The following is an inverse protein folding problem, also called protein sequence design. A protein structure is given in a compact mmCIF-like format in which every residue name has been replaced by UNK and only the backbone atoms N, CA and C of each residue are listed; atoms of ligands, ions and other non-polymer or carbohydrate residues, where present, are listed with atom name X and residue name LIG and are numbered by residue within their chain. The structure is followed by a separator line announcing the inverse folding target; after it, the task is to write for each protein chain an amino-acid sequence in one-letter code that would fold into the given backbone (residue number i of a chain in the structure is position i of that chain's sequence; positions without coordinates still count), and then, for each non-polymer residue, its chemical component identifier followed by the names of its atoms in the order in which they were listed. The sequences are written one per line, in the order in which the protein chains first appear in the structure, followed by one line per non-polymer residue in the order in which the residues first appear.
data_IF_706808666340
#
_entry.id   IF_706808666340
#
_cell.length_a   1.000
_cell.length_b   1.000
_cell.length_c   1.000
_cell.angle_alpha   90.00
_cell.angle_beta   90.00
_cell.angle_gamma   90.00
#
_symmetry.space_group_name_H-M   'P 1'
#
loop_
_entity.id
_entity.type
_entity.pdbx_description
1 polymer ?
#
# COMPACT_ATOMS: atom_id res chain seq x y z
N UNK A 1 10.11 11.02 13.90
CA UNK A 1 10.31 11.07 12.37
C UNK A 1 12.01 11.50 13.05
N UNK A 2 12.91 11.58 12.22
CA UNK A 2 14.22 11.91 12.31
C UNK A 2 14.83 13.03 11.07
N UNK A 3 14.80 14.19 11.33
CA UNK A 3 15.26 15.02 9.99
C UNK A 3 16.58 15.72 10.36
N UNK A 4 17.35 15.91 9.47
CA UNK A 4 18.63 16.45 9.20
C UNK A 4 19.01 18.08 9.98
N UNK A 5 20.00 18.34 10.69
CA UNK A 5 20.28 19.27 10.87
C UNK A 5 20.12 20.71 10.19
N UNK A 6 20.58 20.32 9.01
CA UNK A 6 21.18 21.42 7.98
C UNK A 6 19.57 21.31 7.61
N UNK A 7 18.62 20.81 6.86
CA UNK A 7 17.16 20.62 6.80
C UNK A 7 16.13 21.63 7.77
N UNK A 8 16.71 21.73 9.22
CA UNK A 8 16.16 22.28 10.29
C UNK A 8 16.34 23.72 10.00
N UNK A 9 17.81 24.38 9.71
CA UNK A 9 18.47 25.18 9.27
C UNK A 9 18.02 26.26 8.47
N UNK A 10 17.87 25.30 7.09
CA UNK A 10 17.59 26.46 5.92
C UNK A 10 15.78 26.34 5.97
N UNK A 11 15.49 25.30 6.43
CA UNK A 11 13.68 25.74 6.92
C UNK A 11 13.48 27.04 7.49
N UNK A 12 14.29 27.25 9.07
CA UNK A 12 14.34 28.63 9.69
C UNK A 12 14.89 29.60 9.07
N UNK A 13 16.05 29.87 8.36
CA UNK A 13 16.34 30.70 7.31
C UNK A 13 15.19 31.44 6.29
N UNK A 14 14.72 30.40 5.71
CA UNK A 14 13.75 30.62 5.21
C UNK A 14 12.44 31.42 5.94
N UNK A 15 11.90 30.64 7.14
CA UNK A 15 10.88 31.37 7.33
C UNK A 15 10.89 32.55 8.21
N UNK A 16 12.40 32.72 8.43
CA UNK A 16 12.31 33.87 10.14
C UNK A 16 12.80 35.28 9.25
N UNK A 17 12.78 35.20 7.97
CA UNK A 17 13.30 36.82 7.57
C UNK A 17 14.44 37.50 8.33
N UNK A 18 15.18 36.88 8.77
CA UNK A 18 16.32 37.51 9.49
C UNK A 18 17.14 37.63 8.81
N UNK A 19 18.15 38.74 8.83
CA UNK A 19 19.32 39.09 7.81
C UNK A 19 20.93 38.24 8.09
N UNK A 20 21.52 37.97 7.00
CA UNK A 20 22.86 37.84 8.09
C UNK A 20 23.70 38.71 8.49
N UNK A 21 22.91 39.54 9.38
CA UNK A 21 23.40 40.35 10.63
C UNK A 21 23.26 40.05 11.59
N UNK A 22 22.13 38.80 11.88
CA UNK A 22 21.86 38.39 13.09
C UNK A 22 22.44 37.05 13.14
N UNK A 23 23.14 36.86 14.53
CA UNK A 23 24.11 35.99 14.63
C UNK A 23 23.29 34.65 15.26
N UNK A 24 21.72 34.94 15.10
CA UNK A 24 20.73 33.94 16.47
C UNK A 24 20.91 33.05 15.69
N UNK A 25 20.19 32.72 14.43
CA UNK A 25 20.54 31.29 13.46
C UNK A 25 21.43 30.40 13.56
N UNK A 26 23.04 30.94 13.47
CA UNK A 26 24.17 30.33 13.31
C UNK A 26 24.56 29.99 14.72
N UNK A 27 24.14 30.95 16.01
CA UNK A 27 24.65 30.02 17.26
C UNK A 27 23.40 28.79 17.71
N UNK A 28 21.89 29.11 16.96
CA UNK A 28 21.14 27.86 17.14
C UNK A 28 21.46 26.47 16.35
N UNK A 29 22.60 26.84 15.17
CA UNK A 29 22.98 25.86 14.51
C UNK A 29 23.78 25.20 15.16
N UNK A 30 25.32 25.89 16.30
CA UNK A 30 26.10 25.58 16.91
C UNK A 30 25.64 24.66 17.91
N UNK A 31 24.53 25.19 18.53
CA UNK A 31 24.13 24.39 19.87
C UNK A 31 23.07 22.86 19.03
N UNK A 32 22.78 23.14 17.81
CA UNK A 32 22.03 22.00 17.43
C UNK A 32 23.32 20.66 16.76
N UNK A 33 24.40 21.17 16.11
CA UNK A 33 25.46 19.96 15.60
C UNK A 33 27.31 20.86 15.87
N UNK A 34 27.14 20.95 17.15
CA UNK A 34 28.15 21.18 17.64
C UNK A 34 29.56 20.77 16.86
N UNK A 35 29.64 19.36 16.25
CA UNK A 35 30.58 18.83 15.31
C UNK A 35 30.25 19.03 13.91
N UNK A 36 29.44 19.72 13.65
CA UNK A 36 28.87 19.82 12.41
C UNK A 36 29.13 19.02 11.61
N UNK A 37 28.31 17.70 11.63
CA UNK A 37 28.53 16.33 11.55
C UNK A 37 26.87 16.16 10.73
N UNK A 38 25.86 16.59 10.64
CA UNK A 38 24.80 16.98 10.17
C UNK A 38 23.93 15.97 10.69
N UNK A 39 24.03 15.38 11.81
CA UNK A 39 23.34 14.50 12.40
C UNK A 39 21.70 14.31 12.63
N UNK A 40 20.88 13.48 12.55
CA UNK A 40 19.50 13.36 12.29
C UNK A 40 19.13 13.50 13.85
N UNK A 41 18.23 14.79 14.01
CA UNK A 41 17.31 14.71 15.22
C UNK A 41 16.08 14.32 15.45
N UNK A 42 15.53 13.65 16.42
CA UNK A 42 14.29 13.62 16.55
C UNK A 42 13.45 14.89 17.08
N UNK A 43 12.54 14.68 17.05
CA UNK A 43 11.50 16.26 17.22
C UNK A 43 11.51 16.39 19.12
N UNK A 44 11.74 15.73 20.12
CA UNK A 44 12.10 15.57 21.42
C UNK A 44 13.06 16.75 21.75
N UNK A 45 14.27 15.99 21.02
CA UNK A 45 15.83 16.35 21.19
C UNK A 45 15.65 17.95 20.76
N UNK A 46 15.35 18.19 19.27
CA UNK A 46 15.14 19.39 18.63
C UNK A 46 14.36 20.03 19.89
N UNK A 47 13.13 19.84 20.63
CA UNK A 47 12.36 21.23 21.46
C UNK A 47 13.38 20.86 22.50
N UNK A 48 14.15 20.09 23.42
CA UNK A 48 15.30 20.55 24.05
C UNK A 48 16.11 21.51 23.91
N UNK A 49 16.96 21.19 22.79
CA UNK A 49 17.76 22.46 22.56
C UNK A 49 16.86 23.62 21.86
N UNK A 50 15.74 23.75 21.38
CA UNK A 50 14.70 24.84 21.52
C UNK A 50 14.72 25.50 22.58
N UNK A 51 14.45 24.83 23.71
CA UNK A 51 14.13 25.63 25.24
C UNK A 51 15.50 26.05 25.57
N UNK A 52 16.24 25.34 25.12
CA UNK A 52 17.78 26.07 26.04
C UNK A 52 18.22 27.16 25.22
N UNK A 53 18.00 27.22 23.81
CA UNK A 53 18.12 28.69 23.37
C UNK A 53 17.86 29.59 23.63
N UNK A 54 16.46 29.25 23.86
CA UNK A 54 15.11 30.60 24.38
C UNK A 54 15.70 30.77 25.71
N UNK A 55 16.15 30.39 26.41
CA UNK A 55 16.34 29.95 28.03
C UNK A 55 17.68 31.28 27.74
N UNK A 56 18.64 30.95 27.18
CA UNK A 56 19.82 31.20 26.75
C UNK A 56 19.83 32.97 26.05
N UNK A 57 19.22 32.82 24.87
CA UNK A 57 18.53 34.43 24.63
C UNK A 57 17.98 35.29 25.51
N UNK A 58 17.03 34.57 26.51
CA UNK A 58 16.28 35.77 27.78
C UNK A 58 17.33 35.67 28.72
N UNK A 59 18.66 35.21 28.78
CA UNK A 59 19.90 35.78 30.15
C UNK A 59 20.63 36.90 29.08
N UNK A 60 20.95 36.82 28.12
CA UNK A 60 21.56 37.53 27.04
C UNK A 60 20.59 38.91 27.61
N UNK A 61 19.22 38.85 27.73
CA UNK A 61 18.57 40.19 27.27
C UNK A 61 18.68 40.97 28.76
N UNK A 62 18.68 39.95 29.81
CA UNK A 62 18.78 40.39 31.03
C UNK A 62 20.19 40.89 31.60
N UNK A 63 21.00 40.58 30.87
CA UNK A 63 22.64 40.95 31.29
C UNK A 63 23.41 42.20 29.96
N UNK A 64 22.52 42.54 29.33
CA UNK A 64 22.54 43.82 28.34
C UNK A 64 21.71 44.92 28.65
N UNK A 65 20.88 45.28 29.76
CA UNK A 65 19.86 46.11 30.58
C UNK A 65 21.09 46.85 31.71
N UNK A 66 21.96 46.59 31.84
CA UNK A 66 23.14 47.01 32.94
C UNK A 66 23.82 48.50 32.40
N UNK A 67 24.08 48.66 31.31
CA UNK A 67 24.36 49.88 30.98
C UNK A 67 23.43 51.48 29.90
N UNK A 68 22.36 51.86 31.19
CA UNK A 68 22.02 53.06 30.66
C UNK A 68 21.73 53.74 29.04
N UNK A 69 21.21 54.89 29.65
CA UNK A 69 20.48 55.77 30.64
C UNK A 69 18.91 57.02 29.78
N UNK A 70 17.74 56.47 31.77
CA UNK A 70 17.19 58.00 31.95
C UNK A 70 16.14 57.99 30.86
N UNK A 71 14.81 57.77 31.24
CA UNK A 71 13.57 59.04 30.94
C UNK A 71 12.16 58.39 31.69
N UNK A 72 12.02 58.72 33.11
CA UNK A 72 11.12 59.72 33.62
C UNK A 72 9.96 59.68 33.11
N UNK A 73 8.59 59.36 34.31
CA UNK A 73 7.29 59.77 34.50
C UNK A 73 7.18 59.27 35.88
N UNK A 74 7.53 59.98 37.15
CA UNK A 74 7.01 60.69 37.70
C UNK A 74 5.43 60.57 38.17
N UNK A 75 4.67 59.74 39.11
CA UNK A 75 4.26 60.53 40.27
C UNK A 75 3.29 60.86 40.24
N UNK A 76 2.32 60.87 40.79
CA UNK A 76 1.11 61.93 40.61
C UNK A 76 0.31 61.21 42.21
N UNK A 77 0.67 61.55 43.47
CA UNK A 77 0.19 61.29 44.59
C UNK A 77 -0.33 62.88 45.35
N UNK A 78 -1.49 63.04 45.25
CA UNK A 78 -1.78 64.43 45.55
C UNK A 78 -2.62 64.15 46.70
N UNK A 79 -2.32 64.15 47.54
CA UNK A 79 -2.49 64.69 49.11
C UNK A 79 -2.66 65.78 48.98
N UNK A 80 -4.59 66.29 49.22
CA UNK A 80 -4.48 67.89 48.94
C UNK A 80 -4.60 68.25 50.56
N UNK A 81 -4.44 68.74 51.28
CA UNK A 81 -4.19 69.20 52.39
C UNK A 81 -4.84 70.77 52.52
N UNK A 82 -5.90 70.80 53.36
CA UNK A 82 -6.07 72.51 53.69
C UNK A 82 -6.71 73.44 52.83
N UNK A 83 -8.10 73.29 53.16
CA UNK A 83 -8.56 74.64 52.99
C UNK A 83 -9.74 74.69 53.82
N UNK A 84 -9.39 74.23 55.30
CA UNK A 84 -10.02 75.10 56.49
C UNK A 84 -10.04 76.35 56.01
N UNK A 85 -11.14 77.35 55.41
CA UNK A 85 -11.52 78.40 55.57
C UNK A 85 -11.44 79.28 57.12
N UNK A 86 -10.47 79.16 57.87
CA UNK A 86 -9.87 79.92 58.59
C UNK A 86 -10.38 81.25 58.17
N UNK A 87 -11.94 81.43 58.18
CA UNK A 87 -12.41 83.14 58.24
C UNK A 87 -11.36 83.51 59.62
N UNK A 88 -10.06 84.18 59.46
CA UNK A 88 -9.07 85.43 59.86
C UNK A 88 -9.98 86.12 60.13
N UNK A 89 -10.90 86.34 61.98
CA UNK A 89 -11.47 87.71 62.18
C UNK A 89 -10.13 88.84 62.58
N UNK A 90 -10.73 89.85 61.18
CA UNK A 90 -10.25 90.69 61.73
C UNK A 90 -10.57 91.98 62.12
N UNK A 91 -10.57 91.97 63.49
CA UNK A 91 -10.47 92.80 64.76
C UNK A 91 -9.98 94.11 63.95
N UNK A 92 -10.74 94.77 62.86
CA UNK A 92 -10.00 96.06 63.16
C UNK A 92 -10.51 97.04 64.10
N UNK A 93 -9.98 96.55 65.51
CA UNK A 93 -9.60 97.71 66.40
C UNK A 93 -9.79 99.16 65.61
N UNK A 94 -10.34 100.21 66.01
CA UNK A 94 -10.73 101.53 65.32
C UNK A 94 -11.08 102.48 65.79
N UNK A 95 -10.04 103.47 66.82
CA UNK A 95 -10.51 104.60 67.48
C UNK A 95 -11.92 104.29 68.21
N UNK A 96 -11.75 104.48 69.82
CA UNK A 96 -12.40 104.85 70.47
C UNK A 96 -11.69 106.17 70.74
N UNK A 97 -12.55 107.45 70.04
CA UNK A 97 -12.01 108.78 70.57
C UNK A 97 -12.96 108.96 71.67
N UNK A 98 -12.20 109.71 73.10
CA UNK A 98 -13.58 110.48 73.36
C UNK A 98 -14.40 111.36 72.99
N UNK A 99 -15.59 111.33 73.28
CA UNK A 99 -16.29 112.39 73.63
C UNK A 99 -16.38 112.46 75.18
N UNK A 100 -15.20 112.76 76.01
CA UNK A 100 -15.63 113.58 77.32
C UNK A 100 -15.39 115.07 76.47
N UNK A 101 -17.20 115.73 76.85
CA UNK A 101 -17.22 116.92 76.15
C UNK A 101 -18.26 117.38 76.68
N UNK A 102 -18.02 118.36 77.96
CA UNK A 102 -18.84 119.40 78.59
C UNK A 102 -20.51 119.15 78.64
N UNK A 103 -20.81 119.14 79.99
CA UNK A 103 -21.57 119.23 80.71
C UNK A 103 -23.33 120.48 80.04
N UNK A 104 -23.90 120.02 80.16
CA UNK A 104 -25.50 120.35 79.49
C UNK A 104 -25.66 120.07 80.68
N UNK A 105 -26.39 120.99 82.49
CA UNK A 105 -26.87 121.33 83.17
C UNK A 105 -28.33 122.19 82.68
N UNK A 106 -28.42 121.82 81.70
CA UNK A 106 -29.96 122.03 81.02
C UNK A 106 -30.88 120.82 81.58
N UNK A 107 -32.12 121.17 81.93
CA UNK A 107 -32.92 120.02 82.21
C UNK A 107 -32.79 119.26 81.01
N UNK A 108 -32.00 117.97 80.84
CA UNK A 108 -32.49 116.57 79.96
C UNK A 108 -33.51 115.99 80.61
N UNK A 109 -34.67 116.73 80.13
CA UNK A 109 -36.14 116.19 80.36
C UNK A 109 -35.84 114.36 80.55
N UNK A 110 -36.35 114.29 81.66
CA UNK A 110 -36.39 113.29 81.84
C UNK A 110 -37.89 111.75 81.02
N UNK A 111 -38.20 112.96 80.41
CA UNK A 111 -38.78 112.21 78.74
C UNK A 111 -38.02 111.90 77.57
N UNK A 112 -36.68 112.76 77.65
CA UNK A 112 -36.26 112.17 76.22
C UNK A 112 -35.31 110.83 76.72
N UNK A 113 -34.71 111.02 78.00
CA UNK A 113 -33.63 109.80 78.33
C UNK A 113 -34.64 108.68 78.52
N UNK A 114 -35.52 108.40 79.17
CA UNK A 114 -37.02 107.11 79.11
C UNK A 114 -36.92 107.32 77.71
N UNK A 115 -37.22 107.78 77.08
CA UNK A 115 -37.50 107.71 75.26
C UNK A 115 -36.00 106.90 74.76
N UNK A 116 -34.84 107.39 74.74
CA UNK A 116 -33.63 106.96 74.31
C UNK A 116 -33.78 105.30 75.39
N UNK A 117 -34.17 105.00 76.58
CA UNK A 117 -33.96 103.94 77.32
C UNK A 117 -35.17 102.71 76.14
N UNK A 118 -36.22 103.37 76.37
CA UNK A 118 -37.55 102.77 75.49
C UNK A 118 -37.14 101.98 73.77
N UNK A 119 -36.19 103.01 73.30
CA UNK A 119 -35.68 102.90 72.00
C UNK A 119 -34.51 101.61 71.77
N UNK A 120 -33.59 101.72 72.88
CA UNK A 120 -32.63 100.51 73.13
C UNK A 120 -32.89 99.27 73.76
N UNK A 121 -34.09 99.43 74.64
CA UNK A 121 -34.68 98.31 74.81
C UNK A 121 -34.86 97.55 73.55
N UNK A 122 -36.06 98.23 73.05
CA UNK A 122 -37.04 97.68 71.52
C UNK A 122 -35.56 97.04 70.58
N UNK A 123 -34.84 98.03 70.62
CA UNK A 123 -33.62 97.44 69.34
C UNK A 123 -32.77 96.33 70.46
N UNK A 124 -32.49 96.10 71.32
CA UNK A 124 -32.30 95.13 72.03
C UNK A 124 -33.59 93.64 71.77
N UNK A 125 -34.31 94.21 72.00
CA UNK A 125 -35.75 92.40 71.83
C UNK A 125 -35.32 92.47 70.24
N UNK A 126 -35.46 93.59 69.24
CA UNK A 126 -35.38 92.94 67.90
C UNK A 126 -34.35 92.34 67.56
N UNK A 127 -32.92 92.51 68.37
CA UNK A 127 -31.55 92.09 68.20
C UNK A 127 -31.67 90.64 68.35
N UNK A 128 -32.45 89.86 69.49
CA UNK A 128 -32.54 88.88 70.32
C UNK A 128 -33.72 88.31 69.49
N UNK A 129 -34.61 89.01 69.19
CA UNK A 129 -35.34 88.02 67.67
C UNK A 129 -34.52 87.89 66.56
N UNK A 130 -33.82 88.59 66.11
CA UNK A 130 -33.32 88.13 64.77
C UNK A 130 -31.98 87.31 65.01
N UNK A 131 -31.18 87.06 66.41
CA UNK A 131 -30.46 86.24 66.82
C UNK A 131 -30.78 84.90 66.83
N UNK A 132 -32.10 84.96 67.56
CA UNK A 132 -32.93 83.70 67.87
C UNK A 132 -33.35 83.01 66.52
N UNK A 133 -33.90 83.76 65.31
CA UNK A 133 -33.91 83.66 63.86
C UNK A 133 -32.64 82.83 63.00
N UNK A 134 -31.80 83.77 63.48
CA UNK A 134 -30.43 83.07 63.14
C UNK A 134 -29.84 81.99 63.25
N UNK A 135 -30.37 82.02 64.60
CA UNK A 135 -29.99 80.38 65.01
C UNK A 135 -30.80 78.74 64.88
N UNK A 136 -31.92 79.54 64.64
CA UNK A 136 -32.82 78.22 64.17
C UNK A 136 -32.30 78.20 62.65
N UNK A 137 -31.67 79.05 61.64
CA UNK A 137 -31.67 79.03 60.57
C UNK A 137 -30.71 78.01 60.50
N UNK A 138 -29.51 79.21 61.27
CA UNK A 138 -28.43 78.03 61.31
C UNK A 138 -27.99 76.55 61.84
N UNK A 139 -28.95 75.99 62.75
CA UNK A 139 -29.32 74.98 63.30
C UNK A 139 -30.09 74.25 62.05
N UNK A 140 -30.59 74.38 61.43
CA UNK A 140 -31.78 74.30 59.98
C UNK A 140 -30.47 73.92 58.85
N UNK A 141 -29.79 74.98 58.40
CA UNK A 141 -28.70 74.73 58.03
C UNK A 141 -27.76 72.98 57.83
N UNK A 142 -27.44 73.37 59.24
CA UNK A 142 -26.43 71.85 59.57
C UNK A 142 -26.65 71.10 59.61
N UNK A 143 -28.33 70.91 60.00
CA UNK A 143 -28.62 69.63 59.55
C UNK A 143 -28.83 69.10 58.34
N UNK A 144 -29.18 70.17 57.47
CA UNK A 144 -29.45 70.00 56.17
C UNK A 144 -27.99 69.65 55.60
N UNK A 145 -26.88 70.30 56.06
CA UNK A 145 -25.17 69.82 55.37
C UNK A 145 -25.28 68.31 56.54
N UNK A 146 -25.35 68.12 57.40
CA UNK A 146 -24.85 66.62 57.82
C UNK A 146 -25.53 65.74 57.25
N UNK A 147 -27.21 65.75 56.52
CA UNK A 147 -27.81 64.98 56.05
C UNK A 147 -26.82 65.08 54.62
N UNK A 148 -26.68 65.92 53.61
CA UNK A 148 -26.06 65.99 52.49
C UNK A 148 -24.43 65.56 52.09
N UNK A 149 -23.79 65.35 53.89
CA UNK A 149 -22.62 64.54 53.89
C UNK A 149 -22.73 63.13 54.18
N UNK A 150 -23.88 62.49 54.52
CA UNK A 150 -24.29 61.52 54.80
C UNK A 150 -24.81 60.58 52.87
N UNK A 151 -25.20 61.96 52.33
CA UNK A 151 -25.87 61.01 51.37
C UNK A 151 -24.50 61.18 50.36
N UNK A 152 -23.48 61.92 50.15
CA UNK A 152 -22.13 62.05 49.15
C UNK A 152 -21.15 61.02 49.87
N UNK A 153 -20.79 60.35 51.30
CA UNK A 153 -21.03 59.27 51.79
C UNK A 153 -21.50 58.20 51.26
N UNK A 154 -22.29 58.33 51.07
CA UNK A 154 -23.69 56.72 50.46
C UNK A 154 -23.10 56.51 49.04
N UNK A 155 -22.93 57.89 48.29
CA UNK A 155 -22.63 57.77 46.63
C UNK A 155 -21.76 57.50 46.59
N UNK A 156 -20.01 57.69 47.00
CA UNK A 156 -19.28 57.45 47.27
C UNK A 156 -19.13 55.95 47.14
N UNK A 157 -19.46 55.06 48.28
CA UNK A 157 -19.81 53.75 48.42
C UNK A 157 -20.29 53.13 47.43
N UNK A 158 -21.45 53.65 46.67
CA UNK A 158 -22.01 53.44 45.90
C UNK A 158 -21.54 53.08 44.59
N UNK A 159 -20.64 54.43 44.28
CA UNK A 159 -19.54 54.50 43.21
C UNK A 159 -18.32 53.38 43.49
N UNK A 160 -17.86 53.20 45.02
CA UNK A 160 -16.80 51.88 44.83
C UNK A 160 -17.56 50.26 44.20
N UNK A 161 -18.56 50.51 45.09
CA UNK A 161 -19.18 48.80 45.02
C UNK A 161 -19.56 48.88 43.04
N UNK A 162 -19.82 49.97 42.51
CA UNK A 162 -19.66 49.54 40.78
C UNK A 162 -18.53 49.89 40.66
N UNK A 163 -17.66 50.61 40.79
CA UNK A 163 -16.32 50.60 40.01
C UNK A 163 -15.83 48.50 40.65
N UNK A 164 -15.95 48.44 41.20
CA UNK A 164 -15.51 46.78 41.43
C UNK A 164 -16.00 46.11 40.90
N UNK A 165 -17.61 46.62 40.86
CA UNK A 165 -18.41 45.19 39.69
C UNK A 165 -17.77 45.09 38.18
N UNK A 166 -17.97 46.67 37.65
CA UNK A 166 -17.26 46.82 36.28
C UNK A 166 -15.86 46.01 36.44
N UNK A 167 -15.10 46.23 36.87
CA UNK A 167 -13.54 45.31 36.91
C UNK A 167 -14.06 43.73 37.25
N UNK A 168 -15.42 43.68 37.80
CA UNK A 168 -15.03 42.15 37.76
C UNK A 168 -15.89 41.55 36.67
N UNK A 169 -16.89 42.32 35.97
CA UNK A 169 -17.83 42.32 34.79
C UNK A 169 -16.33 42.15 33.34
N UNK A 170 -15.22 42.73 33.29
CA UNK A 170 -13.88 43.16 32.02
C UNK A 170 -13.46 42.01 32.21
N UNK A 171 -12.75 41.57 34.02
CA UNK A 171 -12.40 39.94 33.86
C UNK A 171 -12.94 38.94 33.60
N UNK A 172 -14.32 38.97 33.78
CA UNK A 172 -15.28 37.83 33.20
C UNK A 172 -15.49 37.90 31.13
N UNK A 173 -15.35 39.20 30.85
CA UNK A 173 -15.36 39.26 28.92
C UNK A 173 -14.39 38.61 28.49
N UNK A 174 -13.09 38.97 29.29
CA UNK A 174 -11.70 38.36 29.15
C UNK A 174 -11.82 36.70 28.85
N UNK A 175 -12.39 36.10 30.13
CA UNK A 175 -12.43 35.07 30.28
C UNK A 175 -13.26 34.15 28.96
N UNK A 176 -14.08 35.13 29.06
CA UNK A 176 -15.32 34.28 27.95
C UNK A 176 -14.41 34.45 26.20
N UNK A 177 -13.97 35.78 25.90
CA UNK A 177 -13.37 35.83 25.02
C UNK A 177 -11.85 34.30 24.45
N UNK A 178 -11.08 34.47 25.66
CA UNK A 178 -10.76 32.97 25.55
C UNK A 178 -11.07 31.61 25.40
N UNK A 179 -11.97 31.67 26.54
CA UNK A 179 -12.67 30.22 26.18
C UNK A 179 -13.25 30.14 24.92
N UNK A 180 -13.81 31.58 24.15
CA UNK A 180 -14.32 31.79 22.61
C UNK A 180 -13.08 30.87 22.02
N UNK A 181 -12.25 31.66 21.35
CA UNK A 181 -10.53 31.23 20.83
C UNK A 181 -10.22 29.46 21.24
N UNK A 182 -10.19 29.35 22.32
CA UNK A 182 -9.90 27.66 22.50
C UNK A 182 -11.48 26.67 22.14
N UNK A 183 -12.99 27.03 22.00
CA UNK A 183 -13.25 26.57 21.72
C UNK A 183 -13.26 26.31 19.79
N UNK A 184 -13.37 27.62 19.52
CA UNK A 184 -13.23 27.29 18.03
C UNK A 184 -11.74 27.09 17.54
N UNK A 185 -10.20 26.90 18.24
CA UNK A 185 -9.26 25.79 17.80
C UNK A 185 -9.38 24.82 18.25
N UNK A 186 -10.58 24.17 19.27
CA UNK A 186 -10.70 22.76 19.11
C UNK A 186 -11.59 22.21 18.37
N UNK A 187 -13.12 23.23 17.42
CA UNK A 187 -14.20 22.68 16.87
C UNK A 187 -12.84 22.48 15.39
N UNK A 188 -12.17 23.69 15.23
CA UNK A 188 -10.53 23.50 14.16
C UNK A 188 -10.53 22.16 13.74
N UNK A 189 -9.87 21.68 15.15
CA UNK A 189 -8.79 20.07 15.42
C UNK A 189 -9.54 19.25 15.05
N UNK A 190 -10.78 19.28 16.10
CA UNK A 190 -11.87 18.53 15.52
C UNK A 190 -12.40 17.93 13.82
N UNK A 191 -12.45 19.44 12.78
CA UNK A 191 -12.92 19.13 11.47
C UNK A 191 -11.65 18.77 10.82
N UNK A 192 -10.38 19.16 11.56
CA UNK A 192 -9.10 18.49 10.67
C UNK A 192 -9.27 16.83 11.11
N UNK A 193 -9.62 16.08 11.89
CA UNK A 193 -9.38 14.88 12.64
C UNK A 193 -10.21 14.14 11.33
N UNK A 194 -11.53 15.13 11.64
CA UNK A 194 -12.51 14.38 10.65
C UNK A 194 -12.35 14.36 9.28
N UNK A 195 -12.12 15.09 8.43
CA UNK A 195 -10.95 14.99 7.16
C UNK A 195 -9.84 13.89 6.89
N UNK A 196 -9.38 14.16 8.08
CA UNK A 196 -8.42 12.68 8.26
C UNK A 196 -8.64 11.52 8.51
N UNK A 197 -9.82 11.07 8.94
CA UNK A 197 -10.54 9.70 8.75
C UNK A 197 -11.14 9.48 8.00
N UNK A 198 -11.96 10.31 7.30
CA UNK A 198 -12.81 10.35 5.99
C UNK A 198 -11.59 10.16 5.01
N UNK A 199 -10.29 10.86 5.01
CA UNK A 199 -9.18 10.14 4.10
C UNK A 199 -8.97 8.53 3.95
N UNK A 200 -8.45 8.55 5.66
CA UNK A 200 -8.20 6.77 5.77
C UNK A 200 -9.14 5.95 4.99
N UNK A 201 -10.50 6.17 5.70
CA UNK A 201 -11.99 5.42 5.38
C UNK A 201 -11.83 4.96 3.81
N UNK A 202 -11.59 5.90 2.99
CA UNK A 202 -11.43 5.93 1.31
C UNK A 202 -9.96 4.71 1.50
N UNK A 203 -8.78 4.81 1.59
CA UNK A 203 -7.81 4.30 1.58
C UNK A 203 -8.19 2.53 1.82
N UNK A 204 -9.00 2.85 3.19
CA UNK A 204 -9.12 1.31 3.43
C UNK A 204 -10.15 0.58 2.82
N UNK A 205 -10.92 1.07 2.22
CA UNK A 205 -12.00 0.57 1.02
C UNK A 205 -11.22 0.05 0.23
N UNK A 206 -10.42 1.15 -0.53
CA UNK A 206 -9.35 1.05 -1.71
C UNK A 206 -8.64 -0.42 -1.43
N UNK A 207 -8.11 -0.07 -0.49
CA UNK A 207 -6.80 -1.66 0.02
C UNK A 207 -8.01 -2.83 -0.04
N UNK A 208 -8.98 -2.80 0.52
CA UNK A 208 -10.15 -4.13 0.59
C UNK A 208 -10.33 -4.32 -0.91
N UNK A 209 -11.08 -3.42 -1.97
CA UNK A 209 -11.03 -3.67 -3.29
C UNK A 209 -9.34 -4.51 -4.12
N UNK A 210 -8.52 -4.08 -3.41
CA UNK A 210 -6.89 -4.60 -3.98
C UNK A 210 -6.81 -5.56 -3.68
N UNK A 211 -6.99 -6.27 -2.12
CA UNK A 211 -6.93 -7.58 -1.37
C UNK A 211 -7.91 -8.45 -2.21
N UNK A 212 -8.99 -8.12 -2.46
CA UNK A 212 -10.00 -9.07 -3.42
C UNK A 212 -10.16 -9.07 -4.44
N UNK A 213 -9.50 -8.37 -5.05
CA UNK A 213 -8.78 -8.22 -6.85
C UNK A 213 -7.72 -9.36 -6.77
N UNK A 214 -6.61 -9.29 -5.75
CA UNK A 214 -5.66 -10.01 -5.74
C UNK A 214 -5.97 -11.30 -5.33
N UNK A 215 -6.97 -11.66 -4.53
CA UNK A 215 -7.48 -13.07 -3.99
C UNK A 215 -8.03 -13.68 -5.14
N UNK A 216 -8.98 -13.34 -5.61
CA UNK A 216 -9.51 -13.88 -7.35
C UNK A 216 -8.59 -14.17 -8.37
N UNK A 217 -7.44 -13.31 -8.42
CA UNK A 217 -6.45 -13.55 -9.19
C UNK A 217 -5.46 -14.84 -8.52
N UNK A 218 -5.64 -14.87 -7.38
CA UNK A 218 -4.66 -15.95 -7.28
C UNK A 218 -5.57 -17.30 -7.21
N UNK A 219 -7.03 -17.30 -7.06
CA UNK A 219 -7.82 -17.95 -6.96
C UNK A 219 -7.82 -18.40 -8.64
N UNK A 220 -7.66 -17.66 -9.70
CA UNK A 220 -7.90 -18.17 -11.22
C UNK A 220 -6.76 -18.90 -11.13
N UNK A 221 -5.42 -18.53 -11.05
CA UNK A 221 -4.03 -18.70 -10.94
C UNK A 221 -4.02 -20.04 -10.19
N UNK A 222 -4.31 -20.73 -9.94
CA UNK A 222 -4.52 -22.26 -8.22
C UNK A 222 -5.01 -22.82 -9.65
N UNK A 223 -6.33 -22.52 -9.69
CA UNK A 223 -7.40 -23.30 -11.04
C UNK A 223 -6.31 -23.76 -12.35
N UNK A 224 -5.62 -22.59 -12.94
CA UNK A 224 -5.20 -23.00 -13.88
C UNK A 224 -3.80 -23.76 -13.65
N UNK A 225 -3.31 -23.28 -12.67
CA UNK A 225 -1.94 -24.78 -12.13
C UNK A 225 -2.65 -26.24 -11.77
N UNK A 226 -3.81 -26.40 -11.26
CA UNK A 226 -4.46 -27.49 -10.98
C UNK A 226 -4.96 -28.27 -12.63
N UNK A 227 -5.18 -27.15 -13.44
CA UNK A 227 -5.64 -27.77 -14.80
C UNK A 227 -4.24 -28.23 -15.42
N UNK A 228 -3.11 -27.42 -15.61
CA UNK A 228 -2.03 -28.13 -15.51
C UNK A 228 -1.35 -29.06 -15.28
N UNK A 229 -1.49 -29.06 -13.91
CA UNK A 229 -1.13 -30.68 -13.53
C UNK A 229 -1.63 -31.73 -14.29
N UNK A 230 -2.88 -31.31 -14.03
CA UNK A 230 -3.76 -32.59 -15.03
C UNK A 230 -3.51 -32.90 -15.88
N UNK A 231 -3.11 -32.31 -16.90
CA UNK A 231 -2.55 -32.17 -18.33
C UNK A 231 -0.81 -33.16 -18.58
N UNK A 232 -0.31 -32.61 -17.15
CA UNK A 232 1.63 -33.36 -17.14
C UNK A 232 1.25 -34.61 -16.69
N UNK A 233 0.09 -35.35 -15.49
CA UNK A 233 -0.41 -36.32 -15.24
C UNK A 233 -0.47 -36.87 -16.37
N UNK A 234 -1.91 -36.76 -17.31
CA UNK A 234 -2.47 -37.42 -18.66
C UNK A 234 -1.12 -37.72 -19.53
N UNK A 235 -0.27 -36.60 -19.46
CA UNK A 235 0.95 -36.95 -20.70
C UNK A 235 2.17 -37.83 -20.40
N UNK A 236 2.61 -37.93 -18.87
CA UNK A 236 2.97 -38.72 -18.16
C UNK A 236 3.03 -40.20 -18.32
N UNK A 237 1.62 -40.23 -18.19
CA UNK A 237 0.66 -41.64 -18.77
C UNK A 237 0.80 -42.04 -19.94
N UNK A 238 0.56 -41.41 -21.19
CA UNK A 238 0.68 -41.17 -22.39
C UNK A 238 2.05 -41.81 -22.68
N UNK A 239 2.86 -41.29 -22.24
CA UNK A 239 4.47 -41.33 -22.28
C UNK A 239 4.76 -42.91 -21.78
N UNK A 240 4.65 -43.42 -20.69
CA UNK A 240 4.57 -44.26 -20.26
C UNK A 240 4.21 -46.04 -21.01
N UNK A 241 3.06 -45.86 -21.77
CA UNK A 241 2.21 -46.30 -22.75
C UNK A 241 2.68 -46.40 -23.82
N UNK A 242 2.97 -45.25 -24.20
CA UNK A 242 4.32 -45.74 -25.54
C UNK A 242 6.12 -45.83 -25.81
N UNK A 243 6.36 -46.06 -24.20
CA UNK A 243 7.39 -46.66 -24.12
C UNK A 243 7.38 -47.94 -23.75
N UNK A 244 6.48 -48.79 -23.06
CA UNK A 244 5.73 -50.20 -22.93
C UNK A 244 5.62 -50.44 -24.86
N UNK A 245 4.89 -49.23 -25.40
CA UNK A 245 4.95 -50.32 -26.60
C UNK A 245 6.01 -50.26 -27.44
N UNK A 246 7.00 -49.21 -27.54
CA UNK A 246 8.27 -49.18 -28.26
C UNK A 246 9.12 -50.33 -27.70
N UNK A 247 9.12 -50.91 -26.32
CA UNK A 247 9.99 -52.21 -25.90
C UNK A 247 8.91 -53.34 -26.84
N UNK A 248 7.84 -53.64 -26.73
CA UNK A 248 7.16 -54.32 -27.09
C UNK A 248 7.66 -54.90 -29.11
N UNK A 249 7.50 -53.52 -29.18
CA UNK A 249 7.81 -53.41 -30.90
C UNK A 249 9.57 -53.88 -30.93
N UNK A 250 10.55 -53.43 -30.13
CA UNK A 250 11.47 -53.62 -29.97
C UNK A 250 12.20 -55.29 -29.98
N UNK A 251 11.77 -56.35 -28.84
CA UNK A 251 11.21 -57.24 -28.81
C UNK A 251 11.21 -58.26 -29.56
N UNK A 252 9.57 -58.28 -30.72
CA UNK A 252 9.44 -58.37 -31.40
C UNK A 252 10.48 -58.00 -32.87
N UNK A 253 10.92 -57.01 -33.24
CA UNK A 253 12.39 -57.16 -34.15
C UNK A 253 13.37 -58.06 -33.89
N UNK A 254 13.84 -57.84 -32.42
CA UNK A 254 14.99 -58.79 -32.24
C UNK A 254 14.67 -60.26 -32.74
N UNK A 255 13.46 -60.84 -32.01
CA UNK A 255 13.02 -62.06 -32.35
C UNK A 255 12.72 -62.55 -34.18
N UNK A 256 12.45 -61.24 -34.92
CA UNK A 256 12.40 -61.39 -36.16
C UNK A 256 13.74 -61.16 -36.91
N UNK A 257 14.44 -60.92 -36.28
CA UNK A 257 16.28 -60.73 -36.97
C UNK A 257 16.93 -62.38 -36.54
N UNK A 258 16.86 -62.83 -35.16
CA UNK A 258 16.69 -64.11 -34.94
C UNK A 258 16.28 -65.02 -35.58
N UNK A 259 15.09 -65.30 -36.41
CA UNK A 259 14.64 -65.88 -37.57
C UNK A 259 15.30 -65.83 -38.36
N UNK A 260 15.86 -64.28 -38.94
CA UNK A 260 16.29 -64.42 -40.11
C UNK A 260 17.40 -64.84 -40.33
N UNK A 261 18.32 -64.72 -39.29
CA UNK A 261 19.25 -65.02 -39.18
C UNK A 261 19.77 -66.66 -39.15
N UNK A 262 18.83 -66.73 -38.80
CA UNK A 262 18.43 -68.31 -38.62
C UNK A 262 18.49 -69.40 -40.07
N UNK A 263 17.28 -68.73 -40.77
CA UNK A 263 16.90 -68.95 -42.41
C UNK A 263 18.51 -68.76 -43.63
N UNK A 264 18.88 -67.82 -42.87
CA UNK A 264 20.14 -67.26 -43.82
C UNK A 264 20.90 -68.61 -43.81
N UNK A 265 21.14 -68.72 -42.13
CA UNK A 265 22.40 -70.13 -41.88
C UNK A 265 21.74 -71.12 -42.64
N UNK A 266 20.46 -71.68 -42.26
CA UNK A 266 19.83 -72.84 -43.13
C UNK A 266 19.78 -72.62 -45.00
N UNK A 267 19.87 -71.19 -45.49
CA UNK A 267 20.63 -71.19 -47.06
C UNK A 267 21.93 -71.88 -46.91
N UNK A 268 22.84 -71.27 -46.62
CA UNK A 268 23.98 -71.27 -46.60
C UNK A 268 24.51 -73.12 -46.85
N UNK A 269 23.61 -73.84 -45.68
CA UNK A 269 24.00 -75.06 -45.48
C UNK A 269 23.51 -75.85 -46.63
N UNK A 270 22.41 -75.38 -47.30
CA UNK A 270 21.19 -76.07 -48.23
C UNK A 270 22.46 -75.78 -49.55
N UNK A 271 22.81 -74.36 -50.02
CA UNK A 271 23.84 -74.40 -50.55
C UNK A 271 24.68 -75.20 -50.77
N UNK A 272 25.60 -75.40 -49.82
CA UNK A 272 26.77 -76.61 -49.26
C UNK A 272 26.24 -77.75 -49.67
N UNK A 273 25.16 -78.35 -49.33
CA UNK A 273 24.38 -79.38 -50.07
C UNK A 273 24.61 -79.50 -51.32
N UNK A 274 23.84 -78.48 -52.36
CA UNK A 274 23.54 -78.41 -53.33
C UNK A 274 25.05 -78.73 -54.00
N UNK A 275 26.26 -77.92 -53.49
CA UNK A 275 27.13 -78.15 -54.63
C UNK A 275 27.87 -79.74 -54.23
N UNK A 276 27.44 -80.41 -53.12
CA UNK A 276 28.40 -81.81 -52.57
C UNK A 276 27.20 -82.64 -53.91
N UNK A 277 26.38 -82.24 -53.83
CA UNK A 277 25.18 -83.14 -54.61
C UNK A 277 25.68 -82.82 -56.37
N UNK A 278 25.83 -81.97 -56.60
CA UNK A 278 26.28 -81.77 -57.74
C UNK A 278 27.45 -81.77 -57.91
N UNK A 279 28.63 -82.58 -57.42
CA UNK A 279 29.64 -83.04 -57.47
C UNK A 279 29.98 -84.20 -57.23
N UNK A 280 29.10 -85.24 -56.73
CA UNK A 280 28.74 -86.63 -57.05
C UNK A 280 28.14 -87.00 -58.61
N UNK A 281 26.67 -85.70 -58.90
CA UNK A 281 26.36 -86.14 -60.10
C UNK A 281 27.49 -85.98 -60.81
N UNK A 282 28.39 -85.07 -61.36
CA UNK A 282 29.63 -84.91 -61.69
C UNK A 282 30.54 -86.58 -61.99
N UNK A 283 31.23 -86.85 -60.40
CA UNK A 283 31.63 -87.99 -60.83
C UNK A 283 30.99 -89.56 -61.52
N UNK A 284 29.58 -89.23 -61.00
CA UNK A 284 28.80 -90.50 -61.36
C UNK A 284 28.92 -90.20 -63.08
N UNK A 285 28.89 -88.94 -63.70
CA UNK A 285 28.63 -88.79 -65.02
C UNK A 285 29.57 -89.46 -65.68
N UNK A 286 31.19 -89.12 -65.25
CA UNK A 286 32.13 -89.39 -65.61
C UNK A 286 32.67 -90.34 -65.44
N UNK A 287 31.85 -91.85 -64.39
CA UNK A 287 31.96 -92.99 -64.45
C UNK A 287 31.38 -93.72 -65.05
N UNK A 288 29.90 -92.57 -65.84
CA UNK A 288 29.27 -94.03 -66.40
C UNK A 288 29.47 -93.71 -68.46
N UNK A 289 30.28 -92.50 -68.23
CA UNK A 289 31.06 -92.49 -69.44
C UNK A 289 32.01 -93.48 -69.68
N UNK A 290 33.27 -93.44 -68.54
CA UNK A 290 34.05 -94.10 -68.66
C UNK A 290 34.05 -95.96 -68.75
N UNK A 291 32.47 -96.49 -68.45
CA UNK A 291 31.58 -97.48 -68.08
C UNK A 291 31.41 -97.53 -69.85
N UNK A 292 31.11 -96.75 -70.49
CA UNK A 292 29.82 -96.86 -71.86
C UNK A 292 31.14 -97.31 -72.59
N UNK A 293 32.30 -96.12 -72.95
CA UNK A 293 33.36 -96.11 -73.56
C UNK A 293 34.30 -97.43 -73.24
N UNK A 294 34.19 -98.46 -72.21
CA UNK A 294 34.69 -99.92 -71.78
C UNK A 294 33.97 -100.49 -72.58
N UNK A 295 32.50 -100.67 -72.59
CA UNK A 295 31.51 -101.25 -72.85
C UNK A 295 31.63 -101.12 -74.39
N UNK A 296 31.85 -100.38 -75.23
CA UNK A 296 32.21 -100.08 -77.11
C UNK A 296 33.57 -100.69 -77.08
N UNK A 297 34.80 -100.70 -76.44
CA UNK A 297 35.59 -101.61 -76.45
C UNK A 297 35.58 -102.46 -76.79
N UNK A 298 35.02 -103.23 -75.57
CA UNK A 298 34.89 -105.04 -75.47
C UNK A 298 33.83 -105.28 -76.63
N UNK A 299 32.50 -104.30 -76.99
CA UNK A 299 32.04 -104.84 -78.24
C UNK A 299 32.84 -104.33 -79.62
N UNK A 300 33.85 -103.26 -79.42
CA UNK A 300 35.06 -103.63 -80.85
C UNK A 300 35.77 -104.65 -80.78
N UNK A 301 36.17 -105.29 -79.89
CA UNK A 301 36.88 -106.24 -79.46
C UNK A 301 36.54 -107.56 -80.06
N UNK A 302 35.07 -107.64 -79.59
CA UNK A 302 34.09 -108.91 -80.14
C UNK A 302 33.84 -109.35 -81.44
N UNK A 303 33.82 -108.31 -82.03
CA UNK A 303 33.74 -107.29 -83.65
C UNK A 303 35.09 -107.82 -84.23
N UNK A 304 35.65 -107.95 -83.74
CA UNK A 304 37.27 -108.07 -84.27
C UNK A 304 37.95 -109.49 -84.29
N UNK A 305 37.52 -110.21 -83.02
CA UNK A 305 37.51 -111.81 -83.26
C UNK A 305 36.66 -112.26 -83.90
N UNK A 306 36.00 -112.00 -84.88
CA UNK A 306 35.16 -112.63 -85.70
C UNK A 306 33.98 -113.47 -85.42
N UNK A 307 33.08 -112.97 -84.07
CA UNK A 307 32.50 -113.13 -83.30
C UNK A 307 31.34 -112.13 -83.94
N UNK A 308 30.25 -112.88 -85.46
CA UNK A 308 29.68 -111.70 -85.90
C UNK A 308 28.12 -111.94 -85.29
N UNK A 309 27.54 -111.68 -84.63
CA UNK A 309 26.07 -111.61 -84.09
C UNK A 309 25.87 -110.10 -83.80
N UNK A 310 24.65 -109.68 -84.82
CA UNK A 310 24.26 -108.78 -84.05
C UNK A 310 22.55 -108.95 -83.15
N UNK A 311 22.82 -108.52 -81.87
CA UNK A 311 21.96 -108.37 -81.26
C UNK A 311 21.47 -107.26 -80.35
N UNK A 312 20.56 -106.86 -80.72
CA UNK A 312 20.13 -105.93 -79.57
C UNK A 312 20.40 -105.62 -78.35
N UNK A 313 20.57 -104.37 -78.20
CA UNK A 313 20.02 -103.99 -76.67
C UNK A 313 18.64 -102.99 -76.99
N UNK A 314 17.57 -103.93 -77.34
CA UNK A 314 16.19 -103.78 -77.96
C UNK A 314 15.34 -104.58 -77.56
N UNK A 315 15.44 -105.14 -75.77
CA UNK A 315 14.86 -105.51 -74.94
C UNK A 315 15.31 -105.62 -73.68
N UNK A 316 14.23 -105.67 -72.32
CA UNK A 316 12.96 -105.60 -72.34
C UNK A 316 12.94 -104.96 -70.54
N UNK A 317 12.29 -104.33 -69.89
CA UNK A 317 11.99 -104.64 -68.81
C UNK A 317 10.82 -103.37 -68.38
N UNK A 318 9.94 -103.55 -69.42
CA UNK A 318 8.40 -103.17 -68.84
C UNK A 318 7.92 -104.22 -67.79
N UNK A 319 8.21 -103.03 -66.76
CA UNK A 319 7.60 -103.85 -65.46
C UNK A 319 7.00 -102.84 -64.96
N UNK A 320 5.31 -103.14 -64.97
CA UNK A 320 4.61 -102.12 -64.60
C UNK A 320 4.12 -101.56 -62.96
N UNK A 321 4.58 -100.53 -62.36
CA UNK A 321 4.14 -99.90 -61.52
C UNK A 321 4.46 -98.67 -61.55
N UNK A 322 3.62 -97.48 -61.42
CA UNK A 322 3.08 -97.18 -60.05
C UNK A 322 3.63 -96.50 -59.00
N UNK A 323 4.36 -95.31 -59.44
CA UNK A 323 4.57 -94.37 -58.21
C UNK A 323 6.23 -93.74 -59.00
N UNK A 324 6.23 -92.75 -59.06
CA UNK A 324 8.03 -92.09 -58.85
C UNK A 324 8.20 -91.39 -60.40
N UNK A 325 7.47 -90.73 -60.82
CA UNK A 325 7.69 -90.24 -62.39
C UNK A 325 8.16 -89.18 -61.46
N UNK A 326 8.98 -88.42 -62.22
CA UNK A 326 9.56 -86.83 -61.56
C UNK A 326 8.40 -85.85 -61.85
N UNK A 327 7.83 -86.46 -63.25
CA UNK A 327 6.29 -85.25 -63.28
C UNK A 327 5.26 -84.87 -62.32
N UNK A 328 5.07 -86.04 -61.26
CA UNK A 328 3.76 -86.35 -60.52
C UNK A 328 4.51 -85.46 -59.22
N UNK A 329 5.62 -85.68 -59.30
CA UNK A 329 6.33 -84.42 -57.87
C UNK A 329 6.70 -83.48 -58.28
N UNK A 330 6.30 -82.53 -59.52
CA UNK A 330 6.41 -81.53 -60.12
C UNK A 330 5.27 -80.73 -60.07
N UNK A 331 4.10 -81.54 -60.24
CA UNK A 331 2.46 -81.65 -60.32
C UNK A 331 2.55 -81.05 -58.75
N UNK A 332 2.41 -81.84 -58.18
CA UNK A 332 2.23 -81.91 -56.81
C UNK A 332 3.05 -80.83 -55.64
N UNK A 333 4.26 -80.41 -56.45
CA UNK A 333 5.19 -78.78 -55.98
C UNK A 333 4.14 -77.76 -56.73
N UNK A 334 3.28 -77.89 -57.87
CA UNK A 334 2.69 -77.08 -58.54
C UNK A 334 1.36 -76.81 -58.07
N UNK A 335 1.20 -77.82 -57.47
CA UNK A 335 -0.21 -77.54 -56.78
C UNK A 335 -0.16 -77.44 -55.38
N UNK A 336 0.94 -77.01 -54.86
CA UNK A 336 1.44 -76.73 -53.71
C UNK A 336 0.97 -74.80 -53.69
N UNK A 337 0.74 -74.51 -54.66
CA UNK A 337 0.47 -73.03 -54.75
C UNK A 337 -0.88 -72.37 -54.04
N UNK A 338 -1.47 -73.14 -52.74
CA UNK A 338 -2.44 -72.16 -51.93
C UNK A 338 -1.34 -71.54 -51.29
N UNK A 339 -0.61 -71.92 -51.11
CA UNK A 339 0.63 -70.83 -50.49
C UNK A 339 0.80 -69.47 -50.56
N UNK A 340 0.23 -69.03 -51.65
CA UNK A 340 0.37 -67.89 -52.43
C UNK A 340 -0.72 -67.40 -52.01
N UNK A 341 -2.16 -67.56 -51.72
CA UNK A 341 -3.35 -66.98 -51.45
C UNK A 341 -3.25 -66.18 -49.91
N UNK A 342 -2.08 -66.82 -49.08
CA UNK A 342 -1.77 -66.57 -47.26
C UNK A 342 -0.52 -65.13 -47.83
N UNK A 343 0.22 -65.03 -48.91
CA UNK A 343 0.62 -64.39 -49.47
C UNK A 343 -0.07 -62.89 -49.75
N UNK A 344 -1.06 -62.96 -50.82
CA UNK A 344 -1.30 -61.83 -50.96
C UNK A 344 -2.85 -61.71 -50.31
N UNK A 345 -3.29 -62.38 -49.20
CA UNK A 345 -3.97 -61.98 -48.09
C UNK A 345 -3.45 -60.91 -47.42
N UNK A 346 -2.56 -61.39 -46.85
CA UNK A 346 -1.05 -60.54 -46.04
C UNK A 346 -0.31 -59.26 -46.63
N UNK A 347 -1.06 -59.16 -48.04
CA UNK A 347 0.03 -58.12 -48.35
C UNK A 347 -1.11 -57.00 -48.51
N UNK A 348 -2.68 -57.33 -49.00
CA UNK A 348 -3.89 -56.84 -48.59
C UNK A 348 -4.32 -56.21 -47.44
N UNK A 349 -4.18 -57.15 -46.16
CA UNK A 349 -3.89 -56.50 -45.29
C UNK A 349 -3.11 -55.88 -44.26
N UNK A 350 -2.07 -55.93 -45.33
CA UNK A 350 -0.61 -54.71 -44.76
C UNK A 350 -1.39 -53.43 -45.81
N UNK A 351 -1.64 -53.26 -46.97
CA UNK A 351 -2.18 -52.16 -47.58
C UNK A 351 -3.01 -51.08 -46.93
N UNK A 352 -4.19 -51.95 -46.29
CA UNK A 352 -5.55 -52.08 -45.58
C UNK A 352 -4.64 -50.90 -44.11
N UNK A 353 -3.86 -51.41 -43.57
CA UNK A 353 -3.37 -50.92 -42.46
C UNK A 353 -2.50 -49.85 -42.53
N UNK A 354 -1.90 -49.67 -43.78
CA UNK A 354 -0.58 -48.98 -44.03
C UNK A 354 -2.05 -47.78 -44.72
N UNK A 355 -2.78 -47.65 -45.47
CA UNK A 355 -3.83 -47.04 -45.18
C UNK A 355 -4.38 -46.21 -44.33
N UNK A 356 -5.08 -47.31 -43.30
CA UNK A 356 -5.24 -46.29 -41.82
C UNK A 356 -4.43 -45.42 -41.29
N UNK A 357 -3.27 -45.91 -41.02
CA UNK A 357 -2.01 -45.20 -40.26
C UNK A 357 -1.69 -43.94 -41.69
N UNK A 358 -1.70 -43.87 -42.59
CA UNK A 358 -1.75 -42.51 -43.84
C UNK A 358 -2.68 -41.87 -43.55
N UNK A 359 -3.74 -42.27 -43.35
CA UNK A 359 -4.81 -41.27 -43.46
C UNK A 359 -4.83 -40.22 -41.82
N UNK A 360 -3.61 -40.35 -41.19
CA UNK A 360 -3.69 -39.48 -40.08
C UNK A 360 -4.98 -39.02 -38.77
N UNK A 361 -4.84 -38.54 -37.64
CA UNK A 361 -5.59 -37.75 -36.90
C UNK A 361 -6.87 -36.88 -37.75
N UNK A 362 -6.18 -36.53 -38.88
CA UNK A 362 -6.97 -35.10 -39.40
C UNK A 362 -8.30 -35.63 -39.54
N UNK A 363 -8.57 -36.91 -40.02
CA UNK A 363 -9.69 -37.40 -40.98
C UNK A 363 -10.32 -38.07 -39.51
N UNK A 364 -10.08 -38.38 -38.32
CA UNK A 364 -10.74 -38.54 -37.18
C UNK A 364 -11.28 -37.20 -36.47
N UNK A 365 -10.73 -36.29 -36.74
CA UNK A 365 -10.96 -34.94 -36.04
C UNK A 365 -12.01 -34.03 -37.12
N UNK A 366 -12.19 -34.09 -38.28
CA UNK A 366 -13.04 -33.54 -39.14
C UNK A 366 -14.37 -34.48 -38.83
N UNK A 367 -14.48 -36.04 -38.73
CA UNK A 367 -15.91 -36.58 -37.76
C UNK A 367 -15.78 -36.02 -36.56
N UNK A 368 -15.56 -35.92 -35.70
CA UNK A 368 -15.73 -35.40 -34.71
C UNK A 368 -16.02 -33.82 -35.00
N UNK A 369 -15.67 -32.80 -35.68
CA UNK A 369 -15.61 -31.75 -35.74
C UNK A 369 -17.55 -31.59 -36.45
N UNK A 370 -17.69 -32.62 -37.31
CA UNK A 370 -18.86 -33.04 -37.38
C UNK A 370 -20.48 -32.94 -36.91
N UNK A 371 -19.54 -33.73 -35.68
CA UNK A 371 -20.76 -34.46 -34.97
C UNK A 371 -20.86 -33.51 -33.92
N UNK A 372 -19.88 -32.49 -33.50
CA UNK A 372 -19.94 -31.40 -33.06
C UNK A 372 -20.71 -30.64 -33.34
N UNK A 373 -20.48 -30.01 -34.72
CA UNK A 373 -21.41 -29.24 -35.30
C UNK A 373 -22.95 -29.50 -35.37
N UNK A 374 -23.07 -31.05 -35.50
CA UNK A 374 -24.85 -31.61 -35.40
C UNK A 374 -25.50 -31.51 -33.91
N UNK A 375 -24.26 -31.15 -33.07
CA UNK A 375 -24.88 -31.37 -31.95
C UNK A 375 -25.15 -29.89 -31.18
N UNK A 376 -24.38 -28.92 -31.68
CA UNK A 376 -24.32 -27.53 -31.82
C UNK A 376 -26.00 -27.13 -32.34
N UNK A 377 -25.96 -27.35 -33.53
CA UNK A 377 -27.36 -27.43 -34.53
C UNK A 377 -28.52 -27.95 -34.34
N UNK A 378 -28.38 -29.25 -33.51
CA UNK A 378 -29.38 -29.57 -33.02
C UNK A 378 -30.04 -28.99 -31.63
N UNK A 379 -28.99 -28.47 -31.00
CA UNK A 379 -29.53 -27.51 -29.95
C UNK A 379 -29.99 -26.12 -30.15
N UNK A 380 -29.74 -25.54 -31.20
CA UNK A 380 -30.18 -24.53 -31.56
C UNK A 380 -31.79 -24.62 -31.99
N UNK A 381 -32.04 -25.62 -32.41
CA UNK A 381 -33.41 -26.01 -33.22
C UNK A 381 -34.54 -25.88 -31.64
N UNK A 382 -34.24 -26.13 -30.60
CA UNK A 382 -35.03 -26.62 -29.80
C UNK A 382 -35.22 -25.35 -28.70
N UNK A 383 -34.55 -24.26 -29.09
CA UNK A 383 -35.05 -23.10 -28.83
C UNK A 383 -35.77 -22.13 -29.55
#
# INVERSE_FOLDING_TARGET
GKVAVSKIVDYLRHTTSRGLEDNGIEELFSMLDPDKKDISMDLGTFHAVMKEWIEDCKGKWEDSTTEGPTASMEVHKNTSEAKEMFVRMNITSGSLEAFGGDVSKGDVDISDLITCVADLQYKNQKLQEENNKLKLTLEAVDETNNKLLADNEDLRQQTKSIQHSVLQAKSLEEELEEVKTNLNLSEEKREQILCQNKQLEKENQLLIIKITSLQEENIRNSMEADGLQKKILELSKDAAELEVQAHIYESTVVNKEASLVQKEQAIKELKLTVVECSSIIETLRAEKKKLLENMQHMQQELILNGLSLPLLCKLNSNVPEGMNSLHCELELAQTSEITKAESMSLDETLDREVLFLLQGPEYAGENFKAIMQNLVSSRASVN
#
